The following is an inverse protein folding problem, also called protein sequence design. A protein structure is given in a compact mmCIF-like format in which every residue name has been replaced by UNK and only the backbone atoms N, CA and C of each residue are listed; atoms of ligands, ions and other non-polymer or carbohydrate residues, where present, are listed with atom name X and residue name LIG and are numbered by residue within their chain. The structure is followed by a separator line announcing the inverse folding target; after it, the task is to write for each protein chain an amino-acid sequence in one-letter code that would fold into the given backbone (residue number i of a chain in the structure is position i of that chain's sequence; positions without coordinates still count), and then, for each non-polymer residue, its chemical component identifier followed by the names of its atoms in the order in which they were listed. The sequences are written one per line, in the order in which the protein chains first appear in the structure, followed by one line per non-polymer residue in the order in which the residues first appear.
data_IF_483149396166
#
_entry.id   IF_483149396166
#
_cell.length_a   1.000
_cell.length_b   1.000
_cell.length_c   1.000
_cell.angle_alpha   90.00
_cell.angle_beta   90.00
_cell.angle_gamma   90.00
#
_symmetry.space_group_name_H-M   'P 1'
#
loop_
_entity.id
_entity.type
_entity.pdbx_description
1 polymer ?
#
# COMPACT_ATOMS: atom_id res chain seq x y z
N UNK A 1 -9.75 -18.51 -1.29
CA UNK A 1 -8.10 -19.30 -1.74
C UNK A 1 -7.45 -20.34 0.07
N UNK A 2 -7.15 -19.26 1.07
CA UNK A 2 -6.71 -19.71 2.11
C UNK A 2 -7.74 -20.63 2.99
N UNK A 3 -9.11 -20.44 2.84
CA UNK A 3 -9.88 -21.61 3.11
C UNK A 3 -9.65 -23.30 2.31
N UNK A 4 -9.53 -22.70 0.93
CA UNK A 4 -9.34 -24.08 0.12
C UNK A 4 -7.88 -24.97 0.44
N UNK A 5 -7.13 -24.09 0.79
CA UNK A 5 -6.09 -25.04 1.28
C UNK A 5 -5.83 -25.40 2.42
N UNK A 6 -6.51 -24.94 3.76
CA UNK A 6 -6.48 -25.08 5.18
C UNK A 6 -7.77 -26.27 5.00
N UNK A 7 -8.30 -26.17 4.32
CA UNK A 7 -9.07 -27.33 4.03
C UNK A 7 -8.86 -28.85 3.60
N UNK A 8 -7.39 -28.70 3.24
CA UNK A 8 -6.48 -29.85 2.55
C UNK A 8 -7.41 -30.04 0.99
N UNK A 9 -7.52 -28.77 0.44
CA UNK A 9 -8.17 -28.56 -0.95
C UNK A 9 -7.20 -28.23 -2.06
N UNK A 10 -5.67 -27.79 -0.97
CA UNK A 10 -4.62 -26.84 -1.84
C UNK A 10 -3.66 -28.17 -2.93
N UNK A 11 -3.29 -27.41 -4.08
CA UNK A 11 -2.42 -27.86 -5.37
C UNK A 11 -1.29 -28.03 -4.54
N UNK A 12 -0.56 -29.12 -5.43
CA UNK A 12 1.26 -29.53 -5.42
C UNK A 12 1.44 -30.57 -4.65
N UNK A 13 2.77 -31.09 -4.37
CA UNK A 13 2.75 -32.34 -3.03
C UNK A 13 2.81 -31.40 -1.50
N UNK A 14 2.65 -30.32 -1.33
CA UNK A 14 2.76 -29.80 -0.16
C UNK A 14 1.12 -29.30 0.06
N UNK A 15 0.00 -29.36 -0.65
CA UNK A 15 -1.28 -28.80 -0.70
C UNK A 15 -1.02 -27.54 -0.16
N UNK A 16 -0.33 -26.93 -0.41
CA UNK A 16 -0.27 -24.96 0.13
C UNK A 16 -0.46 -24.11 -0.47
N UNK A 17 -0.78 -24.15 -2.23
CA UNK A 17 -1.21 -23.21 -2.83
C UNK A 17 -2.38 -23.56 -3.99
N UNK A 18 -2.82 -22.52 -4.82
CA UNK A 18 -3.92 -22.99 -5.96
C UNK A 18 -3.47 -22.54 -7.09
N UNK A 19 -4.27 -22.92 -8.34
CA UNK A 19 -3.62 -22.90 -9.33
C UNK A 19 -4.71 -21.56 -10.08
N UNK A 20 -3.54 -21.05 -10.67
CA UNK A 20 -4.43 -19.17 -11.48
C UNK A 20 -4.37 -19.93 -13.47
N UNK A 21 -5.23 -20.74 -14.08
CA UNK A 21 -5.24 -20.97 -15.33
C UNK A 21 -5.69 -19.84 -15.94
N UNK A 22 -4.52 -19.94 -17.38
CA UNK A 22 -4.66 -18.66 -18.31
C UNK A 22 -4.31 -19.37 -19.86
N UNK A 23 -4.01 -20.80 -19.41
CA UNK A 23 -4.40 -21.85 -20.56
C UNK A 23 -5.01 -21.68 -21.87
N UNK A 24 -6.38 -21.65 -21.29
CA UNK A 24 -7.31 -21.59 -22.05
C UNK A 24 -7.64 -20.67 -22.66
N UNK A 25 -6.89 -19.08 -22.80
CA UNK A 25 -7.35 -17.65 -23.37
C UNK A 25 -6.12 -18.10 -24.57
N UNK A 26 -6.71 -17.48 -25.73
CA UNK A 26 -5.77 -17.41 -27.36
C UNK A 26 -4.60 -16.94 -26.70
N UNK A 27 -3.15 -17.70 -27.01
CA UNK A 27 -1.92 -17.07 -27.23
C UNK A 27 -1.61 -15.89 -27.53
N UNK A 28 -1.99 -15.05 -28.35
CA UNK A 28 -2.12 -13.77 -28.95
C UNK A 28 -2.85 -12.87 -28.47
N UNK A 29 -3.96 -13.19 -27.32
CA UNK A 29 -4.20 -12.59 -26.70
C UNK A 29 -3.22 -12.11 -25.01
N UNK A 30 -2.60 -13.56 -24.66
CA UNK A 30 -1.85 -13.62 -23.47
C UNK A 30 -0.70 -12.95 -23.67
N UNK A 31 0.06 -13.06 -24.97
CA UNK A 31 1.06 -11.98 -25.71
C UNK A 31 0.81 -10.68 -25.70
N UNK A 32 -0.48 -10.71 -26.13
CA UNK A 32 -0.45 -8.90 -26.09
C UNK A 32 -1.34 -8.30 -24.94
N UNK A 33 -1.41 -9.43 -23.70
CA UNK A 33 -1.87 -8.20 -22.64
C UNK A 33 -1.55 -8.44 -21.14
N UNK A 34 -0.90 -9.75 -21.35
CA UNK A 34 -0.32 -11.00 -20.35
C UNK A 34 1.14 -10.66 -20.38
N UNK A 35 1.94 -9.82 -21.76
CA UNK A 35 3.65 -10.47 -21.49
C UNK A 35 4.20 -10.35 -19.91
N UNK A 36 3.93 -9.40 -19.62
CA UNK A 36 5.01 -8.84 -18.02
C UNK A 36 5.11 -10.62 -17.50
N UNK A 37 3.45 -10.93 -16.97
CA UNK A 37 3.08 -12.21 -15.98
C UNK A 37 3.57 -13.38 -16.65
N UNK A 38 3.32 -13.18 -18.04
CA UNK A 38 3.56 -14.41 -18.69
C UNK A 38 5.63 -14.68 -18.53
N UNK A 39 6.10 -13.69 -18.80
CA UNK A 39 7.61 -13.76 -18.87
C UNK A 39 7.84 -14.10 -16.90
N UNK A 40 7.53 -13.78 -16.48
CA UNK A 40 7.46 -13.52 -14.33
C UNK A 40 7.13 -14.99 -14.08
N UNK A 41 6.12 -15.38 -14.37
CA UNK A 41 6.09 -17.10 -14.34
C UNK A 41 6.87 -17.88 -14.88
N UNK A 42 7.65 -17.69 -15.86
CA UNK A 42 8.72 -18.48 -16.90
C UNK A 42 9.68 -18.28 -15.66
N UNK A 43 10.62 -17.33 -15.19
CA UNK A 43 11.47 -17.08 -14.95
C UNK A 43 11.35 -17.58 -13.78
N UNK A 44 10.04 -17.71 -12.45
CA UNK A 44 10.08 -18.13 -10.57
C UNK A 44 9.54 -18.91 -10.84
N UNK A 45 8.65 -19.71 -11.55
CA UNK A 45 8.39 -20.78 -11.36
C UNK A 45 8.02 -21.97 -12.65
N UNK A 46 9.34 -21.76 -13.66
CA UNK A 46 9.17 -22.48 -14.71
C UNK A 46 7.83 -22.63 -15.56
N UNK A 47 7.00 -21.77 -15.74
CA UNK A 47 5.70 -22.05 -16.24
C UNK A 47 5.41 -21.40 -17.33
N UNK A 48 5.20 -22.13 -18.22
CA UNK A 48 4.82 -22.05 -19.51
C UNK A 48 3.45 -21.55 -19.64
N UNK A 49 2.65 -20.16 -19.28
CA UNK A 49 1.30 -20.05 -19.08
C UNK A 49 0.42 -19.90 -20.02
N UNK A 50 0.61 -20.60 -20.68
CA UNK A 50 -0.18 -21.32 -22.84
C UNK A 50 -0.58 -22.54 -22.38
N UNK A 51 0.39 -23.14 -21.53
CA UNK A 51 0.05 -24.97 -21.53
C UNK A 51 -0.14 -25.41 -19.90
N UNK A 52 0.29 -24.72 -18.98
CA UNK A 52 -0.03 -25.07 -17.55
C UNK A 52 -0.33 -23.73 -16.39
N UNK A 53 -0.84 -23.81 -15.75
CA UNK A 53 -1.46 -23.34 -14.42
C UNK A 53 -0.23 -22.53 -13.90
N UNK A 54 -0.36 -21.19 -13.46
CA UNK A 54 0.65 -20.31 -12.66
C UNK A 54 0.48 -20.79 -10.87
N UNK A 55 0.79 -20.93 -10.41
CA UNK A 55 1.15 -21.57 -8.99
C UNK A 55 0.71 -20.14 -8.14
N UNK A 56 -0.43 -19.55 -7.14
CA UNK A 56 -0.58 -18.84 -6.40
C UNK A 56 -0.97 -18.99 -5.14
N UNK A 57 -0.87 -18.08 -4.12
CA UNK A 57 -1.01 -18.28 -2.64
C UNK A 57 -1.56 -16.52 -2.32
N UNK A 58 -2.11 -16.19 -1.39
CA UNK A 58 -2.66 -15.03 -0.94
C UNK A 58 -1.62 -14.50 -0.18
N UNK A 59 -1.03 -13.28 -0.49
CA UNK A 59 0.15 -12.75 -0.31
C UNK A 59 -0.16 -11.43 0.26
N UNK A 60 0.52 -10.70 0.91
CA UNK A 60 0.37 -9.53 1.85
C UNK A 60 0.75 -8.19 0.48
N UNK A 61 0.00 -7.50 0.62
CA UNK A 61 0.52 -6.63 -1.03
C UNK A 61 0.25 -5.26 -0.99
N UNK A 62 -0.35 -4.46 -0.06
CA UNK A 62 -0.79 -3.29 0.23
C UNK A 62 -1.59 -3.21 1.50
N UNK A 63 -1.33 -1.77 1.79
CA UNK A 63 -1.62 -0.68 3.20
C UNK A 63 -2.70 -0.39 3.09
N UNK A 64 -4.28 -0.32 3.87
CA UNK A 64 -5.38 0.45 3.71
C UNK A 64 -5.32 1.57 4.08
N UNK A 65 -4.36 1.63 5.23
CA UNK A 65 -4.07 2.91 6.46
C UNK A 65 -2.69 3.23 6.75
N UNK A 66 -2.39 4.48 6.98
CA UNK A 66 -1.70 4.59 8.20
C UNK A 66 -1.92 6.23 8.52
N UNK A 67 -1.37 7.29 8.03
CA UNK A 67 -1.36 8.37 7.68
C UNK A 67 -2.65 9.02 7.62
N UNK A 68 -3.39 9.76 8.64
CA UNK A 68 -5.12 10.03 8.22
C UNK A 68 -5.09 11.25 7.32
N UNK A 69 -5.04 12.17 6.35
CA UNK A 69 -5.65 12.94 5.70
C UNK A 69 -6.92 13.46 5.57
N UNK A 70 -7.40 14.86 5.50
CA UNK A 70 -8.68 15.16 4.64
C UNK A 70 -8.95 14.68 2.97
N UNK A 71 -9.57 14.90 2.55
CA UNK A 71 -9.94 15.00 1.10
C UNK A 71 -8.44 15.95 0.42
N UNK A 72 -8.09 17.17 0.97
CA UNK A 72 -6.97 18.53 0.50
C UNK A 72 -5.43 17.88 0.72
N UNK A 73 -5.12 16.71 1.26
CA UNK A 73 -3.91 15.41 1.28
C UNK A 73 -3.31 16.53 2.75
N UNK A 74 -4.31 17.34 3.83
CA UNK A 74 -3.76 17.87 5.16
C UNK A 74 -3.40 16.79 6.18
N UNK A 75 -2.54 16.97 6.72
CA UNK A 75 -2.26 15.45 7.95
C UNK A 75 -3.17 16.12 8.92
N UNK A 76 -3.87 15.10 9.95
CA UNK A 76 -4.85 15.02 10.55
C UNK A 76 -4.77 14.80 11.81
N UNK A 77 -4.94 15.49 13.19
CA UNK A 77 -4.82 14.69 14.22
C UNK A 77 -5.93 14.74 15.03
N UNK A 78 -6.47 13.69 15.68
CA UNK A 78 -7.57 13.65 16.39
C UNK A 78 -7.29 13.81 17.95
N UNK A 79 -7.88 15.21 18.48
CA UNK A 79 -7.57 15.99 19.72
C UNK A 79 -9.24 16.51 20.28
N UNK A 80 -9.50 16.08 21.53
CA UNK A 80 -10.62 16.64 21.94
C UNK A 80 -11.57 16.05 21.26
N UNK A 81 -12.01 15.20 21.00
CA UNK A 81 -12.86 14.29 19.75
C UNK A 81 -12.99 15.17 18.71
N UNK A 82 -11.89 15.79 18.10
CA UNK A 82 -12.53 16.65 17.09
C UNK A 82 -10.81 16.25 16.03
N UNK A 83 -11.73 16.17 14.48
CA UNK A 83 -10.26 16.95 13.77
C UNK A 83 -9.50 17.67 13.25
N UNK A 84 -8.10 17.59 13.90
CA UNK A 84 -7.16 19.05 13.34
C UNK A 84 -6.59 19.00 12.55
N UNK A 85 -6.41 19.87 11.91
CA UNK A 85 -5.21 19.86 10.72
C UNK A 85 -3.51 20.19 11.35
N UNK A 86 -2.78 19.24 11.13
CA UNK A 86 -1.35 19.48 11.25
C UNK A 86 -1.16 20.57 10.42
N UNK A 87 -0.74 21.96 10.46
CA UNK A 87 0.11 23.33 9.70
C UNK A 87 0.84 22.71 9.14
N UNK A 88 0.78 22.54 7.81
CA UNK A 88 2.23 22.51 6.75
C UNK A 88 2.75 21.49 6.56
N UNK A 89 1.67 20.27 6.86
CA UNK A 89 2.11 18.51 6.85
C UNK A 89 0.71 18.16 6.01
N UNK A 90 1.53 17.98 4.79
CA UNK A 90 0.66 16.95 3.88
C UNK A 90 1.24 15.74 3.55
N UNK A 91 0.12 14.80 3.03
CA UNK A 91 1.21 13.12 2.67
C UNK A 91 -0.57 12.59 1.49
N UNK A 92 0.23 11.89 0.38
CA UNK A 92 -0.96 11.48 -0.17
C UNK A 92 0.26 10.03 -0.53
N UNK A 93 -0.51 9.01 -1.48
CA UNK A 93 -0.44 7.79 -2.13
C UNK A 93 -0.65 6.79 -0.84
N UNK A 94 0.31 5.42 -0.99
CA UNK A 94 -0.11 4.56 -0.20
C UNK A 94 0.18 4.61 1.46
N UNK A 95 0.70 5.68 2.02
CA UNK A 95 1.26 5.76 3.31
C UNK A 95 -0.06 6.42 3.62
N UNK A 96 -1.28 6.73 3.43
CA UNK A 96 -2.24 7.78 3.65
C UNK A 96 -3.94 7.02 3.85
N UNK A 97 -4.16 7.19 4.86
CA UNK A 97 -5.46 7.22 4.95
C UNK A 97 -6.34 8.64 4.95
N UNK A 98 -6.48 8.96 3.28
CA UNK A 98 -7.05 9.76 2.94
C UNK A 98 -9.05 9.14 3.40
N UNK A 99 -8.58 7.97 3.20
CA UNK A 99 -9.74 6.59 3.35
C UNK A 99 -10.75 6.11 2.35
N UNK A 100 -10.23 6.95 1.11
CA UNK A 100 -10.89 6.02 -0.17
C UNK A 100 -11.25 4.75 -0.39
N UNK A 101 -10.20 3.73 0.27
CA UNK A 101 -9.55 2.84 0.12
C UNK A 101 -10.99 1.60 1.51
N UNK A 102 -10.85 2.29 2.37
CA UNK A 102 -11.78 2.04 3.48
C UNK A 102 -10.89 0.65 4.22
N UNK A 103 -11.69 -0.44 4.18
CA UNK A 103 -11.21 -1.60 4.59
C UNK A 103 -10.56 -2.53 3.86
N UNK A 104 -10.90 -2.01 2.23
CA UNK A 104 -10.65 -3.55 1.32
C UNK A 104 -10.23 -2.18 -0.22
N UNK A 105 -9.60 -2.46 -0.47
CA UNK A 105 -8.81 -0.90 -1.51
C UNK A 105 -9.70 -2.09 -2.96
N UNK A 106 -10.12 -1.72 -4.40
CA UNK A 106 -10.65 -1.97 -5.23
C UNK A 106 -8.92 -2.05 -6.12
N UNK A 107 -8.85 -2.71 -7.01
CA UNK A 107 -7.54 -3.22 -8.06
C UNK A 107 -7.50 -2.14 -9.25
N UNK A 108 -6.74 -1.72 -9.46
CA UNK A 108 -6.29 0.01 -9.99
C UNK A 108 -6.04 1.02 -9.47
N UNK A 109 -6.67 1.18 -8.60
CA UNK A 109 -7.05 2.37 -7.71
C UNK A 109 -6.30 3.38 -6.95
N UNK A 110 -5.51 2.42 -6.86
CA UNK A 110 -3.87 3.05 -6.10
C UNK A 110 -3.16 3.71 -6.42
N UNK A 111 -2.75 3.67 -8.42
CA UNK A 111 -2.40 4.64 -9.06
C UNK A 111 -3.48 5.56 -9.38
N UNK A 112 -4.41 5.42 -8.93
CA UNK A 112 -5.29 6.81 -9.58
C UNK A 112 -5.35 7.83 -8.14
N UNK A 113 -5.17 6.91 -7.00
CA UNK A 113 -5.07 7.65 -5.42
C UNK A 113 -3.81 8.70 -5.95
N UNK A 114 -2.60 8.23 -5.78
CA UNK A 114 -1.38 8.56 -6.65
C UNK A 114 -1.31 9.76 -6.95
N UNK A 115 -1.74 10.13 -8.10
CA UNK A 115 -2.01 11.29 -8.89
C UNK A 115 -3.06 11.99 -8.73
N UNK A 116 -4.00 12.07 -8.17
CA UNK A 116 -5.14 12.49 -7.66
C UNK A 116 -4.50 13.35 -5.85
N UNK A 117 -4.22 12.22 -5.24
CA UNK A 117 -3.87 13.10 -3.97
C UNK A 117 -2.89 13.79 -3.83
N UNK A 118 -1.84 13.09 -4.74
CA UNK A 118 -0.65 14.34 -5.19
C UNK A 118 -1.17 15.70 -5.85
N UNK A 119 -1.48 15.39 -6.66
CA UNK A 119 -2.38 16.85 -7.46
C UNK A 119 -2.92 17.53 -6.38
N UNK A 120 -3.74 17.17 -5.25
CA UNK A 120 -4.58 17.92 -4.09
C UNK A 120 -4.07 18.51 -3.43
N UNK A 121 -2.66 17.68 -2.77
CA UNK A 121 -1.27 18.42 -1.89
C UNK A 121 -1.14 19.83 -2.43
N UNK A 122 -0.52 19.60 -3.69
CA UNK A 122 0.29 20.66 -4.09
C UNK A 122 -0.80 21.92 -4.46
N UNK A 123 -2.17 21.52 -5.13
CA UNK A 123 -2.86 22.39 -5.21
C UNK A 123 -3.65 23.60 -3.71
N UNK A 124 -3.68 22.45 -2.58
CA UNK A 124 -4.18 23.02 -1.32
C UNK A 124 -2.84 23.89 -0.54
N UNK A 125 -1.64 23.65 -0.76
CA UNK A 125 -0.37 23.90 -0.62
C UNK A 125 -0.26 25.47 -1.38
N UNK A 126 -0.66 25.23 -2.43
CA UNK A 126 -0.85 26.74 -3.12
C UNK A 126 -1.59 27.82 -2.70
N UNK A 127 -2.74 27.46 -2.07
CA UNK A 127 -4.29 27.98 -1.29
C UNK A 127 -3.32 28.94 0.03
N UNK A 128 -2.17 27.99 0.15
CA UNK A 128 -1.92 28.90 1.99
C UNK A 128 -0.50 29.47 1.50
N UNK A 129 0.28 29.01 1.08
CA UNK A 129 1.54 30.10 0.88
C UNK A 129 2.21 29.97 -0.35
N UNK A 130 3.06 31.07 -0.86
CA UNK A 130 3.93 31.29 -1.66
C UNK A 130 5.27 31.19 -1.88
N UNK A 131 5.83 30.74 -3.32
CA UNK A 131 7.20 30.85 -3.14
C UNK A 131 7.81 31.59 -2.70
N UNK A 132 9.02 31.55 -1.61
CA UNK A 132 9.71 33.34 -1.04
C UNK A 132 8.74 33.16 0.14
N UNK A 133 7.99 32.84 0.88
CA UNK A 133 7.22 32.89 2.09
C UNK A 133 8.73 32.46 3.00
N UNK A 134 7.78 33.43 4.18
CA UNK A 134 8.94 33.18 5.57
C UNK A 134 8.64 31.83 6.01
N UNK A 135 9.54 30.70 6.46
CA UNK A 135 9.33 29.75 7.17
C UNK A 135 9.71 29.73 8.44
N UNK A 136 8.89 29.48 9.30
CA UNK A 136 9.39 29.50 11.36
C UNK A 136 10.34 29.30 11.66
N UNK A 137 10.83 29.73 12.62
CA UNK A 137 12.18 28.96 13.07
C UNK A 137 12.48 27.62 13.35
N UNK A 138 13.21 26.62 13.56
CA UNK A 138 13.12 25.25 13.72
C UNK A 138 13.81 25.26 15.06
N UNK A 139 13.55 24.42 16.12
CA UNK A 139 14.30 24.41 16.99
C UNK A 139 15.33 23.58 16.80
N UNK A 140 16.44 23.97 17.08
CA UNK A 140 17.79 23.09 17.21
C UNK A 140 17.88 21.40 17.48
N UNK A 141 17.04 21.51 18.04
CA UNK A 141 16.70 19.43 18.57
C UNK A 141 15.32 19.13 17.84
N UNK A 142 14.72 20.00 16.80
CA UNK A 142 13.33 19.24 16.35
C UNK A 142 13.10 17.79 16.15
N UNK A 143 14.93 17.20 15.48
CA UNK A 143 14.72 16.02 15.05
C UNK A 143 14.97 14.66 15.63
N UNK A 144 15.42 14.86 17.25
CA UNK A 144 15.91 14.13 18.18
C UNK A 144 14.84 13.58 18.68
N UNK A 145 13.72 14.27 19.01
CA UNK A 145 12.36 13.23 19.24
C UNK A 145 11.78 12.10 18.08
N UNK A 146 12.06 12.94 16.86
CA UNK A 146 11.49 12.09 16.00
C UNK A 146 12.31 10.71 15.91
N UNK A 147 13.77 11.34 15.76
CA UNK A 147 14.47 9.68 15.85
C UNK A 147 14.60 9.13 17.11
N UNK A 148 14.34 9.44 18.23
CA UNK A 148 13.99 8.41 19.80
C UNK A 148 13.11 8.02 19.30
N UNK A 149 11.81 8.52 19.16
CA UNK A 149 10.60 7.74 18.83
C UNK A 149 11.02 6.70 17.50
N UNK A 150 11.21 6.59 16.92
CA UNK A 150 11.73 6.02 15.78
C UNK A 150 12.77 4.59 16.08
N UNK A 151 13.22 5.11 17.33
CA UNK A 151 14.74 3.92 17.45
C UNK A 151 14.12 3.37 18.76
N UNK A 152 13.06 4.00 19.59
CA UNK A 152 12.29 3.15 20.44
C UNK A 152 11.30 1.88 20.06
N UNK A 153 10.72 2.27 18.60
CA UNK A 153 10.13 1.40 18.11
C UNK A 153 10.87 0.20 17.41
N UNK A 154 12.00 0.99 16.74
CA UNK A 154 12.91 0.00 16.42
C UNK A 154 13.22 -1.13 17.27
N UNK A 155 13.65 -0.46 18.26
CA UNK A 155 14.34 -1.76 19.28
C UNK A 155 13.50 -1.78 20.71
N UNK A 156 12.29 -1.92 20.31
CA UNK A 156 10.96 -2.46 21.21
C UNK A 156 11.24 -3.98 20.86
N UNK A 157 11.35 -4.45 22.41
CA UNK A 157 11.04 -6.05 22.34
C UNK A 157 10.09 -6.39 22.91
N UNK A 158 9.02 -5.93 23.01
CA UNK A 158 7.23 -6.25 23.25
C UNK A 158 7.23 -7.70 23.46
N UNK A 159 6.40 -8.17 24.13
CA UNK A 159 5.71 -9.68 24.08
C UNK A 159 4.71 -9.79 22.63
N UNK A 160 3.79 -8.55 22.89
CA UNK A 160 3.10 -8.36 21.56
C UNK A 160 3.00 -8.84 20.05
N UNK A 161 2.61 -9.49 19.22
CA UNK A 161 3.09 -9.65 18.11
C UNK A 161 2.06 -8.68 17.49
N UNK A 162 2.42 -8.08 15.83
CA UNK A 162 1.97 -6.91 15.28
C UNK A 162 0.47 -7.84 14.81
N UNK A 163 0.09 -8.86 14.64
CA UNK A 163 -0.98 -9.78 14.50
C UNK A 163 -1.93 -9.66 15.89
N UNK A 164 -1.92 -9.24 17.10
CA UNK A 164 -2.75 -9.09 18.34
C UNK A 164 -2.46 -8.27 18.51
N UNK A 165 -2.38 -6.76 17.50
CA UNK A 165 -2.67 -5.52 17.61
C UNK A 165 -3.98 -5.40 16.66
#
# INVERSE_FOLDING_TARGET
MTLKISEGRGCGPEKDHVYLQLHHLPSEQVAAQLPGISETAMIFAGVDVTKEPILVLPTVYYNMGDIPTNYKGQVLKHASGQDQVVRGVYACGEAVCASVHGANRLGANSLLDLVVFGQACARSKAESCRPGDKVPPIKPNAVQESVMTLDKLRFADGSTRTSEL
#
